data_IF_219673591184
#
_entry.id   IF_219673591184
#
_cell.length_a   1.000
_cell.length_b   1.000
_cell.length_c   1.000
_cell.angle_alpha   90.00
_cell.angle_beta   90.00
_cell.angle_gamma   90.00
#
_symmetry.space_group_name_H-M   'P 1'
#
loop_
_entity.id
_entity.type
_entity.pdbx_description
1 polymer ?
#
# COMPACT_ATOMS: atom_id res chain seq x y z
N UNK A 1 -27.64 -48.91 31.11
CA UNK A 1 -27.07 -47.07 30.65
C UNK A 1 -28.42 -47.03 29.04
N UNK A 2 -29.07 -46.06 29.90
CA UNK A 2 -30.23 -45.85 28.95
C UNK A 2 -29.88 -45.15 27.29
N UNK A 3 -30.45 -46.16 26.51
CA UNK A 3 -29.58 -45.78 25.29
C UNK A 3 -30.06 -44.67 24.85
N UNK A 4 -31.14 -43.54 25.41
CA UNK A 4 -31.35 -42.57 25.17
C UNK A 4 -30.17 -41.65 25.22
N UNK A 5 -29.38 -41.90 26.58
CA UNK A 5 -28.01 -40.85 27.11
C UNK A 5 -27.03 -41.33 25.84
N UNK A 6 -27.09 -42.59 25.48
CA UNK A 6 -25.83 -43.07 24.84
C UNK A 6 -26.11 -42.09 23.17
N UNK A 7 -27.61 -42.25 22.59
CA UNK A 7 -27.46 -41.45 21.83
C UNK A 7 -27.36 -39.66 21.40
N UNK A 8 -28.02 -39.24 22.72
CA UNK A 8 -27.72 -37.70 23.09
C UNK A 8 -26.37 -37.41 22.84
N UNK A 9 -25.66 -38.03 23.97
CA UNK A 9 -24.09 -38.05 23.57
C UNK A 9 -23.17 -37.90 22.69
N UNK A 10 -23.48 -39.33 21.51
CA UNK A 10 -23.22 -39.29 20.29
C UNK A 10 -23.54 -37.84 19.10
N UNK A 11 -25.03 -37.55 19.52
CA UNK A 11 -25.47 -36.34 18.66
C UNK A 11 -24.26 -35.52 18.82
N UNK A 12 -23.93 -34.90 20.14
CA UNK A 12 -23.61 -33.67 20.81
C UNK A 12 -21.72 -33.77 19.94
N UNK A 13 -21.53 -34.79 20.19
CA UNK A 13 -20.16 -35.30 19.56
C UNK A 13 -19.73 -35.14 18.11
N UNK A 14 -21.01 -35.48 17.12
CA UNK A 14 -21.26 -34.82 15.90
C UNK A 14 -21.04 -33.42 15.87
N UNK A 15 -22.35 -32.88 15.96
CA UNK A 15 -22.24 -31.56 16.07
C UNK A 15 -21.26 -30.34 16.17
N UNK A 16 -20.40 -31.16 17.63
CA UNK A 16 -19.18 -30.50 17.76
C UNK A 16 -17.96 -30.74 16.53
N UNK A 17 -18.12 -31.73 15.80
CA UNK A 17 -17.13 -32.13 14.53
C UNK A 17 -17.46 -31.44 13.63
N UNK A 18 -18.90 -30.79 12.93
CA UNK A 18 -18.99 -30.01 12.19
C UNK A 18 -18.90 -28.85 12.04
N UNK A 19 -17.99 -28.42 12.75
CA UNK A 19 -17.44 -27.06 12.58
C UNK A 19 -16.46 -26.99 11.80
N UNK A 20 -16.12 -26.89 10.37
CA UNK A 20 -15.18 -26.37 9.65
C UNK A 20 -15.26 -25.20 9.58
N UNK A 21 -13.61 -24.66 10.03
CA UNK A 21 -13.55 -23.08 9.69
C UNK A 21 -12.81 -23.13 8.34
N UNK A 22 -13.61 -22.53 7.73
CA UNK A 22 -12.72 -22.10 6.38
C UNK A 22 -11.78 -20.83 6.29
N UNK A 23 -10.43 -21.04 6.45
CA UNK A 23 -9.31 -19.91 7.01
C UNK A 23 -8.99 -19.93 5.35
N UNK A 24 -10.01 -18.24 5.10
CA UNK A 24 -9.36 -17.66 3.59
C UNK A 24 -8.21 -17.15 4.28
N UNK A 25 -6.85 -16.98 3.89
CA UNK A 25 -5.91 -16.19 4.17
C UNK A 25 -5.65 -15.39 3.13
N UNK A 26 -6.41 -14.16 2.86
CA UNK A 26 -6.84 -13.25 1.89
C UNK A 26 -5.19 -12.91 2.48
N UNK A 27 -4.37 -13.13 1.78
CA UNK A 27 -3.04 -12.22 1.61
C UNK A 27 -3.05 -11.27 1.65
N UNK A 28 -3.76 -10.25 2.84
CA UNK A 28 -3.96 -8.86 2.82
C UNK A 28 -2.79 -8.23 3.20
N UNK A 29 -1.62 -8.77 3.58
CA UNK A 29 -0.51 -8.65 4.03
C UNK A 29 0.55 -8.58 2.97
N UNK A 30 0.59 -8.88 1.82
CA UNK A 30 1.19 -8.17 0.22
C UNK A 30 0.69 -6.62 0.51
N UNK A 31 1.13 -5.98 1.76
CA UNK A 31 1.20 -4.29 1.19
C UNK A 31 2.38 -4.28 0.02
N UNK A 32 1.53 -4.03 -0.96
CA UNK A 32 2.15 -3.17 -2.18
C UNK A 32 2.87 -1.76 -1.26
N UNK A 33 4.44 -2.37 -1.29
CA UNK A 33 5.46 -1.15 -0.77
C UNK A 33 5.44 0.14 -1.73
N UNK A 34 4.97 0.98 -1.87
CA UNK A 34 5.07 2.39 -2.56
C UNK A 34 6.31 2.70 -2.55
N UNK A 35 7.77 2.72 -3.13
CA UNK A 35 8.85 3.13 -2.80
C UNK A 35 9.01 4.21 -3.62
N UNK A 36 9.43 5.21 -3.71
CA UNK A 36 9.54 6.50 -4.03
C UNK A 36 9.93 6.04 -5.89
N UNK A 37 9.32 6.47 -6.73
CA UNK A 37 10.12 5.82 -8.09
C UNK A 37 10.17 7.27 -8.96
N UNK A 38 12.25 7.10 -9.24
CA UNK A 38 12.22 8.43 -9.89
C UNK A 38 12.54 8.69 -10.80
N UNK A 39 11.42 9.08 -11.47
CA UNK A 39 11.05 9.61 -12.68
C UNK A 39 12.61 10.45 -13.69
N UNK A 40 12.78 9.91 -14.66
CA UNK A 40 13.53 11.10 -15.49
C UNK A 40 13.03 11.28 -17.08
N UNK A 41 12.99 12.63 -17.12
CA UNK A 41 12.04 12.85 -17.96
C UNK A 41 13.23 14.00 -19.05
N UNK A 42 13.74 13.33 -20.25
CA UNK A 42 14.41 13.54 -20.77
C UNK A 42 13.62 14.76 -21.83
N UNK A 43 13.75 16.19 -21.61
CA UNK A 43 13.15 17.47 -22.49
C UNK A 43 14.14 17.93 -23.23
N UNK A 44 13.64 18.26 -24.45
CA UNK A 44 14.31 18.46 -25.58
C UNK A 44 15.27 20.20 -25.22
N UNK A 45 16.12 19.90 -25.92
CA UNK A 45 16.59 21.64 -25.03
C UNK A 45 15.95 22.77 -25.82
N UNK A 46 15.35 23.04 -26.63
CA UNK A 46 14.61 23.76 -26.57
C UNK A 46 13.55 24.26 -26.41
N UNK A 47 12.66 22.94 -25.65
CA UNK A 47 11.60 22.76 -24.68
C UNK A 47 11.97 23.29 -23.09
N UNK A 48 13.31 22.91 -23.09
CA UNK A 48 14.19 23.26 -21.31
C UNK A 48 14.39 25.31 -21.41
N UNK A 49 14.76 25.89 -22.69
CA UNK A 49 14.76 26.93 -22.84
C UNK A 49 13.12 27.67 -22.94
N UNK A 50 12.52 27.13 -23.71
CA UNK A 50 11.29 27.96 -24.04
C UNK A 50 10.25 27.36 -22.58
N UNK A 51 10.40 26.51 -21.45
CA UNK A 51 9.97 26.37 -20.20
C UNK A 51 10.77 27.70 -19.26
N UNK A 52 12.51 27.69 -19.42
CA UNK A 52 13.44 28.90 -18.94
C UNK A 52 12.54 30.16 -18.50
N UNK A 53 12.69 30.28 -19.73
CA UNK A 53 12.09 31.92 -20.39
C UNK A 53 10.66 31.86 -20.12
N UNK A 54 9.56 31.01 -20.12
CA UNK A 54 8.38 31.04 -19.46
C UNK A 54 8.31 31.58 -18.16
N UNK A 55 9.29 30.51 -17.53
CA UNK A 55 9.09 30.66 -15.83
C UNK A 55 10.15 31.58 -15.31
N UNK A 56 10.84 32.86 -16.01
CA UNK A 56 11.50 33.71 -15.61
C UNK A 56 11.14 34.54 -14.66
N UNK A 57 9.56 34.85 -14.96
CA UNK A 57 8.48 35.20 -13.73
C UNK A 57 8.71 35.33 -12.51
N UNK A 58 9.04 33.89 -12.34
CA UNK A 58 8.36 33.15 -11.36
C UNK A 58 9.90 33.38 -10.15
N UNK A 59 10.93 33.93 -10.76
CA UNK A 59 12.42 33.37 -9.55
C UNK A 59 12.94 32.14 -10.37
N UNK A 60 14.17 32.20 -9.38
CA UNK A 60 15.01 30.92 -9.91
C UNK A 60 14.29 29.74 -8.97
N UNK A 61 14.66 28.83 -9.85
CA UNK A 61 14.09 27.24 -9.22
C UNK A 61 14.94 27.39 -7.15
N UNK A 62 15.85 27.78 -7.12
CA UNK A 62 16.08 28.31 -5.61
C UNK A 62 15.50 29.36 -5.14
N UNK A 63 14.44 30.07 -5.49
CA UNK A 63 13.43 31.01 -5.12
C UNK A 63 12.17 29.90 -4.62
N UNK A 64 11.85 28.70 -4.64
CA UNK A 64 11.15 28.07 -4.69
C UNK A 64 11.13 27.12 -3.58
N UNK A 65 12.18 26.90 -3.08
CA UNK A 65 12.46 25.65 -2.12
C UNK A 65 13.31 26.38 -0.77
N UNK A 66 12.21 26.48 0.22
CA UNK A 66 13.26 27.30 1.63
C UNK A 66 14.43 26.34 1.90
N UNK A 67 15.42 26.80 2.35
CA UNK A 67 16.73 26.34 2.71
C UNK A 67 16.11 24.89 3.91
N UNK A 68 15.30 24.92 4.52
CA UNK A 68 14.57 23.33 5.17
C UNK A 68 14.33 22.45 4.36
N UNK A 69 14.00 22.58 3.03
CA UNK A 69 13.43 21.16 2.42
C UNK A 69 14.70 21.10 1.80
N UNK A 70 15.36 21.64 1.25
CA UNK A 70 17.29 20.67 0.18
C UNK A 70 17.46 20.11 1.38
N UNK A 71 17.51 20.70 3.23
CA UNK A 71 18.29 19.41 3.84
C UNK A 71 17.63 18.13 3.92
N UNK A 72 16.15 18.07 3.89
CA UNK A 72 15.20 17.02 4.39
C UNK A 72 15.86 15.81 2.50
N UNK A 73 16.70 16.43 1.22
CA UNK A 73 16.86 16.01 0.46
C UNK A 73 18.49 15.56 0.40
N UNK A 74 19.22 14.81 1.14
CA UNK A 74 20.04 14.72 1.88
C UNK A 74 20.12 13.74 2.72
#
# INVERSE_FOLDING_TARGET
>A
MDKKILCLLAVLIFLLASCTRHHVTADTTHKVEIAPIHVTVDINLKVQKALDDALAFQGGMEDIFSEEELKQLQ
#
